data_IF_832804220468
#
_entry.id   IF_832804220468
#
_cell.length_a   1.000
_cell.length_b   1.000
_cell.length_c   1.000
_cell.angle_alpha   90.00
_cell.angle_beta   90.00
_cell.angle_gamma   90.00
#
_symmetry.space_group_name_H-M   'P 1'
#
loop_
_entity.id
_entity.type
_entity.pdbx_description
1 polymer ?
#
# COMPACT_ATOMS: atom_id res chain seq x y z
N UNK A 1 -6.36 0.87 -16.45
CA UNK A 1 -5.53 0.99 -15.10
C UNK A 1 -6.53 0.67 -14.37
N UNK A 2 -6.86 1.69 -13.34
CA UNK A 2 -7.57 2.30 -12.18
C UNK A 2 -9.04 0.80 -12.44
N UNK A 3 -9.61 0.86 -13.47
CA UNK A 3 -10.60 -0.61 -13.22
C UNK A 3 -10.12 -1.43 -12.75
N UNK A 4 -9.24 -2.04 -13.08
CA UNK A 4 -8.31 -3.25 -13.00
C UNK A 4 -7.90 -3.29 -11.57
N UNK A 5 -7.44 -2.34 -11.21
CA UNK A 5 -6.87 -2.41 -9.63
C UNK A 5 -8.16 -2.09 -8.75
N UNK A 6 -8.82 -1.54 -9.12
CA UNK A 6 -10.46 -1.91 -8.45
C UNK A 6 -10.91 -3.27 -8.11
N UNK A 7 -10.98 -3.71 -8.90
CA UNK A 7 -11.70 -5.07 -9.13
C UNK A 7 -10.88 -5.90 -8.31
N UNK A 8 -9.33 -5.84 -8.27
CA UNK A 8 -8.81 -6.92 -7.71
C UNK A 8 -8.65 -6.25 -5.98
N UNK A 9 -8.87 -5.05 -5.90
CA UNK A 9 -9.17 -4.57 -4.42
C UNK A 9 -10.50 -5.25 -3.98
N UNK A 10 -11.65 -5.32 -5.04
CA UNK A 10 -12.77 -6.13 -4.08
C UNK A 10 -13.01 -7.35 -4.22
N UNK A 11 -12.06 -8.14 -5.17
CA UNK A 11 -11.65 -9.76 -4.77
C UNK A 11 -10.84 -10.24 -3.73
N UNK A 12 -10.24 -8.97 -3.07
CA UNK A 12 -9.06 -8.91 -2.25
C UNK A 12 -9.69 -8.99 -1.08
N UNK A 13 -10.96 -8.26 -1.20
CA UNK A 13 -11.95 -8.00 0.31
C UNK A 13 -12.96 -8.76 0.02
N UNK A 14 -13.65 -9.41 -0.97
CA UNK A 14 -14.38 -10.60 -0.71
C UNK A 14 -14.01 -11.91 -0.44
N UNK A 15 -12.44 -12.53 -1.16
CA UNK A 15 -11.68 -13.21 -0.26
C UNK A 15 -11.02 -13.40 0.85
N UNK A 16 -11.31 -11.94 1.43
CA UNK A 16 -10.87 -11.74 3.46
C UNK A 16 -11.88 -12.34 3.64
N UNK A 17 -13.18 -12.10 3.66
CA UNK A 17 -14.77 -12.03 3.83
C UNK A 17 -14.60 -13.57 4.16
N UNK A 18 -14.56 -14.70 3.01
CA UNK A 18 -14.35 -15.71 2.95
C UNK A 18 -13.23 -16.00 3.92
N UNK A 19 -12.29 -16.22 3.99
CA UNK A 19 -11.47 -16.62 5.20
C UNK A 19 -11.98 -16.56 6.91
N UNK A 20 -12.24 -15.12 6.90
CA UNK A 20 -13.17 -14.87 8.54
C UNK A 20 -14.30 -15.88 8.47
N UNK A 21 -15.11 -15.88 7.84
CA UNK A 21 -16.64 -17.22 7.83
C UNK A 21 -15.63 -18.49 7.98
N UNK A 22 -14.73 -18.56 7.15
CA UNK A 22 -14.61 -19.98 7.11
C UNK A 22 -13.71 -20.11 8.68
N UNK A 23 -12.60 -19.57 9.13
CA UNK A 23 -12.18 -19.70 10.51
C UNK A 23 -12.97 -19.47 11.79
N UNK A 24 -14.42 -18.64 11.21
CA UNK A 24 -15.87 -18.65 12.67
C UNK A 24 -16.33 -20.22 12.64
N UNK A 25 -16.46 -21.09 11.28
CA UNK A 25 -16.95 -22.20 11.13
C UNK A 25 -16.38 -23.31 11.21
N UNK A 26 -15.19 -23.29 11.24
CA UNK A 26 -13.90 -24.39 11.77
C UNK A 26 -13.73 -24.14 13.48
N UNK A 27 -13.59 -22.66 14.24
CA UNK A 27 -13.73 -22.71 15.63
C UNK A 27 -15.02 -22.90 16.33
N UNK A 28 -15.93 -22.74 16.07
CA UNK A 28 -17.28 -23.16 16.10
C UNK A 28 -17.68 -24.73 16.77
N UNK A 29 -16.82 -25.29 15.64
CA UNK A 29 -16.81 -27.00 15.59
C UNK A 29 -15.85 -27.33 16.64
N UNK A 30 -14.56 -26.55 16.68
CA UNK A 30 -13.66 -27.27 18.15
C UNK A 30 -14.48 -27.08 19.23
N UNK A 31 -15.62 -26.51 19.21
CA UNK A 31 -16.55 -26.31 20.81
C UNK A 31 -17.53 -27.25 20.93
N UNK A 32 -17.34 -27.97 19.49
CA UNK A 32 -18.98 -28.53 19.90
C UNK A 32 -18.61 -30.67 19.66
N UNK A 33 -18.74 -31.33 20.38
CA UNK A 33 -18.57 -32.68 20.70
C UNK A 33 -19.45 -33.30 19.58
N UNK A 34 -19.10 -34.40 18.73
CA UNK A 34 -19.30 -34.77 17.76
C UNK A 34 -19.76 -36.31 18.23
N UNK A 35 -20.65 -37.01 18.07
CA UNK A 35 -20.97 -38.56 18.40
C UNK A 35 -20.21 -39.46 17.03
N UNK A 36 -20.12 -40.56 17.70
CA UNK A 36 -19.19 -41.26 16.54
C UNK A 36 -19.83 -41.17 15.33
N UNK A 37 -21.23 -41.86 15.34
CA UNK A 37 -21.97 -41.58 13.95
C UNK A 37 -22.18 -40.68 13.10
N UNK A 38 -21.53 -39.24 13.55
CA UNK A 38 -21.25 -38.21 12.69
C UNK A 38 -20.08 -37.65 12.12
N UNK A 39 -19.06 -38.68 13.11
CA UNK A 39 -17.88 -37.86 13.10
C UNK A 39 -17.37 -38.08 11.31
N UNK A 40 -17.66 -39.04 10.34
CA UNK A 40 -16.96 -38.85 9.45
C UNK A 40 -17.69 -37.80 8.08
N UNK A 41 -19.30 -37.28 8.45
CA UNK A 41 -19.78 -36.33 8.23
C UNK A 41 -18.92 -35.08 8.32
N UNK A 42 -18.77 -34.78 9.27
CA UNK A 42 -17.98 -33.84 10.20
C UNK A 42 -17.02 -33.22 9.61
N UNK A 43 -15.99 -34.92 9.57
CA UNK A 43 -14.66 -34.83 8.62
C UNK A 43 -14.52 -34.11 7.40
N UNK A 44 -15.84 -34.23 6.40
CA UNK A 44 -16.05 -34.09 4.89
C UNK A 44 -16.31 -32.88 4.87
N UNK A 45 -16.85 -32.35 6.26
CA UNK A 45 -17.55 -30.68 5.67
C UNK A 45 -16.03 -29.90 6.15
N UNK A 46 -15.35 -30.13 7.37
CA UNK A 46 -14.21 -29.59 7.66
C UNK A 46 -13.13 -29.55 6.64
N UNK A 47 -12.95 -30.30 5.61
CA UNK A 47 -12.05 -30.76 4.86
C UNK A 47 -12.64 -29.78 3.34
N UNK A 48 -13.99 -29.31 3.52
CA UNK A 48 -14.89 -28.78 2.32
C UNK A 48 -13.97 -27.21 2.71
N UNK A 49 -14.54 -27.00 4.15
CA UNK A 49 -13.97 -25.18 4.51
C UNK A 49 -12.46 -25.19 4.74
N UNK A 50 -12.01 -25.81 4.60
CA UNK A 50 -10.43 -26.04 5.14
C UNK A 50 -9.70 -25.57 3.41
N UNK A 51 -10.86 -26.16 2.30
CA UNK A 51 -9.92 -26.52 0.92
C UNK A 51 -10.63 -24.50 0.59
N UNK A 52 -12.19 -24.70 1.15
CA UNK A 52 -12.16 -23.00 0.91
C UNK A 52 -11.50 -21.92 1.69
N UNK A 53 -10.65 -22.02 2.58
CA UNK A 53 -10.06 -21.08 3.88
C UNK A 53 -8.50 -21.30 2.28
N UNK A 54 -7.93 -22.06 2.20
CA UNK A 54 -6.92 -22.12 1.11
C UNK A 54 -7.27 -21.63 -0.02
N UNK A 55 -8.61 -21.72 -0.81
CA UNK A 55 -8.21 -20.86 -2.08
C UNK A 55 -8.73 -19.68 -2.15
N UNK A 56 -9.39 -19.24 -0.91
CA UNK A 56 -9.65 -17.63 -0.58
C UNK A 56 -8.25 -16.97 -0.14
N UNK A 57 -7.89 -17.71 0.65
CA UNK A 57 -6.31 -17.05 0.92
C UNK A 57 -4.92 -16.99 -0.24
N UNK A 58 -5.00 -17.87 -1.01
CA UNK A 58 -4.19 -17.99 -1.62
C UNK A 58 -4.15 -16.74 -3.18
N UNK A 59 -6.12 -16.68 -3.44
CA UNK A 59 -6.53 -15.45 -4.26
C UNK A 59 -6.26 -14.06 -3.45
N UNK A 60 -6.57 -13.90 -2.23
CA UNK A 60 -6.20 -12.86 -1.01
C UNK A 60 -4.67 -12.14 -1.55
N UNK A 61 -3.51 -13.27 -1.25
CA UNK A 61 -2.25 -12.85 -1.82
C UNK A 61 -1.80 -12.61 -2.97
N UNK A 62 -2.34 -13.39 -3.58
CA UNK A 62 -2.27 -12.80 -5.49
C UNK A 62 -2.99 -11.94 -5.64
N UNK A 63 -4.30 -11.38 -5.29
CA UNK A 63 -4.74 -9.89 -5.52
C UNK A 63 -4.19 -8.88 -4.92
N UNK A 64 -3.37 -9.45 -3.40
CA UNK A 64 -2.68 -8.48 -3.03
C UNK A 64 -1.23 -7.88 -3.76
N UNK A 65 -0.66 -8.65 -3.93
CA UNK A 65 0.70 -8.76 -4.67
C UNK A 65 0.97 -7.81 -6.12
N UNK A 66 -0.30 -8.77 -6.49
CA UNK A 66 -0.57 -8.11 -7.91
C UNK A 66 -0.92 -6.65 -8.16
N UNK A 67 -2.15 -6.48 -6.87
CA UNK A 67 -2.90 -4.98 -7.16
C UNK A 67 -1.68 -4.15 -7.03
N UNK A 68 -0.42 -4.51 -5.77
CA UNK A 68 0.58 -3.23 -5.47
C UNK A 68 1.77 -3.19 -6.68
N UNK A 69 1.88 -4.11 -7.44
CA UNK A 69 2.67 -3.97 -8.72
C UNK A 69 2.20 -3.24 -9.96
N UNK A 70 0.76 -3.45 -9.73
CA UNK A 70 -0.10 -2.60 -10.82
C UNK A 70 0.15 -0.90 -10.42
N UNK A 71 -0.38 -0.89 -9.12
CA UNK A 71 -0.09 0.64 -8.54
C UNK A 71 0.93 1.08 -8.59
N UNK A 72 2.03 0.79 -8.55
CA UNK A 72 3.65 1.05 -8.94
C UNK A 72 4.04 0.85 -9.95
N UNK A 73 3.36 0.31 -11.25
CA UNK A 73 3.59 0.85 -12.16
C UNK A 73 2.70 1.71 -12.95
N UNK A 74 1.32 1.79 -12.39
CA UNK A 74 0.74 3.29 -12.64
C UNK A 74 1.32 4.68 -12.25
N UNK A 75 1.51 4.46 -11.22
CA UNK A 75 2.64 5.60 -10.08
C UNK A 75 3.80 5.83 -11.29
N UNK A 76 4.34 5.00 -11.73
CA UNK A 76 5.76 5.37 -12.88
C UNK A 76 5.56 5.60 -14.51
N UNK A 77 4.38 5.17 -14.51
CA UNK A 77 3.60 5.47 -16.02
C UNK A 77 2.97 6.69 -15.63
N UNK A 78 2.57 7.02 -14.60
CA UNK A 78 1.99 8.44 -14.84
C UNK A 78 3.46 9.66 -14.26
N UNK A 79 4.17 9.48 -14.15
CA UNK A 79 5.20 10.79 -13.39
C UNK A 79 6.41 10.48 -15.02
N UNK A 80 5.94 9.49 -15.66
CA UNK A 80 6.94 9.73 -17.14
C UNK A 80 6.01 10.30 -18.39
N UNK A 81 4.32 9.97 -18.49
CA UNK A 81 3.74 10.58 -19.27
C UNK A 81 3.43 11.98 -19.12
N UNK A 82 3.39 12.23 -17.89
CA UNK A 82 2.79 13.90 -17.25
C UNK A 82 3.50 14.97 -16.75
N UNK A 83 3.89 16.06 -16.96
CA UNK A 83 5.21 17.27 -16.32
C UNK A 83 4.32 17.05 -14.89
N UNK A 84 4.99 17.54 -13.73
CA UNK A 84 4.69 17.15 -12.00
C UNK A 84 4.52 19.24 -12.42
N UNK A 85 3.53 19.65 -11.60
CA UNK A 85 3.14 21.55 -11.84
C UNK A 85 3.52 21.29 -10.42
N UNK A 86 3.33 20.83 -9.42
CA UNK A 86 3.58 20.87 -7.70
C UNK A 86 3.72 19.86 -6.99
N UNK A 87 4.55 19.86 -6.06
CA UNK A 87 4.42 18.68 -5.14
C UNK A 87 4.17 19.58 -3.65
N UNK A 88 3.36 19.27 -3.14
CA UNK A 88 3.02 19.29 -1.67
C UNK A 88 3.25 18.32 -0.87
N UNK A 89 4.05 18.56 0.16
CA UNK A 89 4.68 17.95 1.13
C UNK A 89 4.15 18.55 3.15
N UNK A 90 3.27 17.94 3.83
CA UNK A 90 2.76 18.84 4.61
C UNK A 90 2.59 20.21 4.72
N UNK A 91 2.13 20.97 3.78
CA UNK A 91 1.39 22.24 3.08
C UNK A 91 2.51 22.55 2.80
N UNK A 92 3.73 22.52 2.54
CA UNK A 92 5.36 23.16 1.91
C UNK A 92 4.88 22.48 0.52
N UNK A 93 4.76 23.58 -0.71
CA UNK A 93 5.43 23.62 -1.82
C UNK A 93 6.23 23.40 -2.64
N UNK A 94 6.88 22.65 -3.33
CA UNK A 94 7.99 22.26 -3.78
C UNK A 94 8.66 23.40 -5.12
N UNK A 95 8.54 23.88 -5.94
CA UNK A 95 8.77 24.09 -7.05
C UNK A 95 8.59 23.71 -7.98
N UNK A 96 8.45 23.40 -9.61
CA UNK A 96 8.25 22.94 -10.28
C UNK A 96 9.71 22.14 -10.88
N UNK A 97 10.79 22.78 -10.98
CA UNK A 97 12.12 22.19 -11.23
C UNK A 97 12.42 21.40 -10.16
N UNK A 98 12.21 21.39 -8.83
CA UNK A 98 12.67 20.72 -7.59
C UNK A 98 11.86 19.33 -7.46
N UNK A 99 11.36 19.94 -7.99
CA UNK A 99 9.88 18.60 -7.90
C UNK A 99 10.17 17.17 -8.82
N UNK A 100 10.22 17.82 -10.39
CA UNK A 100 10.73 17.06 -11.33
C UNK A 100 11.92 16.04 -10.70
N UNK A 101 13.09 16.52 -10.34
CA UNK A 101 14.48 15.93 -9.94
C UNK A 101 14.22 14.85 -8.70
N UNK A 102 13.25 14.72 -8.37
CA UNK A 102 12.63 14.29 -6.81
C UNK A 102 12.67 12.71 -7.20
N UNK A 103 11.37 12.41 -8.08
CA UNK A 103 11.13 11.07 -8.72
C UNK A 103 11.59 10.52 -9.78
N UNK A 104 12.89 11.08 -10.01
CA UNK A 104 13.80 10.16 -11.52
C UNK A 104 14.04 9.30 -11.55
N UNK A 105 14.64 9.05 -9.88
CA UNK A 105 15.65 7.33 -9.81
C UNK A 105 14.46 6.68 -8.50
N UNK A 106 14.33 5.72 -8.18
CA UNK A 106 13.79 5.05 -7.42
C UNK A 106 14.59 3.73 -7.02
N UNK A 107 15.35 3.73 -5.60
CA UNK A 107 15.96 3.18 -5.38
C UNK A 107 14.69 1.85 -4.24
N UNK A 108 16.07 0.38 -3.91
CA UNK A 108 14.66 -0.84 -3.73
C UNK A 108 14.72 -0.20 -2.01
N UNK A 109 13.36 -0.11 -1.53
CA UNK A 109 13.50 -0.05 0.22
C UNK A 109 13.69 -1.74 0.43
N UNK A 110 14.65 -1.39 1.55
CA UNK A 110 15.03 -2.43 2.18
C UNK A 110 14.16 -3.06 3.44
N UNK A 111 13.54 -2.41 4.04
CA UNK A 111 11.68 -2.69 4.52
C UNK A 111 12.69 -2.18 6.32
N UNK A 112 13.60 -1.12 6.47
CA UNK A 112 14.34 -1.51 7.77
C UNK A 112 14.24 0.39 7.94
N UNK A 113 13.92 1.02 9.42
CA UNK A 113 14.02 2.27 9.88
C UNK A 113 13.41 3.73 9.25
N UNK A 114 12.40 3.33 10.28
CA UNK A 114 10.86 4.65 9.48
C UNK A 114 11.17 5.02 10.73
N UNK A 115 11.13 6.61 10.45
CA UNK A 115 10.99 7.74 11.84
C UNK A 115 10.01 8.48 11.85
N UNK A 116 9.98 9.28 10.58
CA UNK A 116 9.19 10.80 10.57
C UNK A 116 8.04 10.25 9.09
N UNK A 117 6.91 10.52 9.52
CA UNK A 117 6.11 10.34 7.87
C UNK A 117 5.35 11.72 7.64
N UNK A 118 5.16 12.13 6.44
CA UNK A 118 4.66 12.95 5.90
C UNK A 118 3.95 12.79 4.64
N UNK A 119 2.15 13.56 4.67
CA UNK A 119 1.58 13.19 4.04
C UNK A 119 1.60 14.49 2.82
N UNK A 120 1.44 13.66 1.45
CA UNK A 120 1.39 15.06 0.58
C UNK A 120 0.83 14.90 -0.42
N UNK A 121 0.93 15.47 -1.93
CA UNK A 121 0.53 15.11 -3.29
C UNK A 121 1.15 15.61 -4.10
N UNK A 122 0.83 15.04 -5.00
CA UNK A 122 1.95 15.49 -6.49
C UNK A 122 0.80 15.47 -7.66
N UNK A 123 0.90 16.91 -7.95
CA UNK A 123 -0.05 17.70 -9.11
C UNK A 123 0.58 17.81 -10.29
N UNK A 124 -0.25 17.07 -11.03
CA UNK A 124 0.38 16.90 -12.09
C UNK A 124 -0.26 18.20 -13.50
N UNK A 125 0.29 18.92 -14.59
CA UNK A 125 0.01 19.86 -15.92
C UNK A 125 -1.62 19.46 -16.23
N UNK A 126 -2.44 18.03 -15.97
CA UNK A 126 -3.81 17.61 -16.67
C UNK A 126 -4.77 17.57 -15.33
N UNK A 127 -4.09 18.25 -14.10
CA UNK A 127 -4.59 18.44 -13.15
C UNK A 127 -4.96 17.52 -12.25
N UNK A 128 -4.76 16.03 -12.82
CA UNK A 128 -4.47 14.86 -11.60
C UNK A 128 -3.92 15.08 -10.65
N UNK A 129 -4.16 14.70 -9.27
CA UNK A 129 -3.70 14.26 -8.47
C UNK A 129 -2.86 13.13 -7.91
N UNK A 130 -1.97 12.75 -7.27
CA UNK A 130 -1.63 11.30 -6.48
C UNK A 130 -1.08 12.03 -4.88
N UNK A 131 -1.77 10.87 -4.25
CA UNK A 131 -1.85 11.42 -3.01
C UNK A 131 -0.63 10.46 -2.58
N UNK A 132 0.34 10.95 -1.43
CA UNK A 132 1.81 10.09 -1.52
C UNK A 132 1.95 10.44 0.20
N UNK A 133 2.46 9.59 0.62
CA UNK A 133 3.55 9.97 1.60
C UNK A 133 4.91 9.62 1.53
N UNK A 134 5.40 10.35 2.55
CA UNK A 134 7.34 10.64 2.56
C UNK A 134 7.39 10.17 4.14
N UNK A 135 7.91 9.36 3.83
CA UNK A 135 8.69 8.86 4.90
C UNK A 135 10.20 8.97 5.26
N UNK A 136 10.57 9.53 6.31
CA UNK A 136 11.89 9.60 6.05
C UNK A 136 13.09 8.79 6.79
N UNK A 137 14.10 7.89 6.66
CA UNK A 137 15.12 7.23 6.93
C UNK A 137 15.49 7.36 8.71
N UNK A 138 15.62 6.32 9.39
CA UNK A 138 15.90 7.13 10.92
C UNK A 138 17.40 7.29 10.70
N UNK A 139 18.48 6.37 10.11
CA UNK A 139 20.01 6.06 10.22
C UNK A 139 20.53 7.11 8.56
N UNK A 140 19.82 7.37 7.76
CA UNK A 140 20.57 8.32 6.89
C UNK A 140 19.75 9.77 6.46
N UNK A 141 20.72 10.47 6.78
CA UNK A 141 19.75 12.07 6.61
C UNK A 141 19.71 11.61 5.08
N UNK A 142 18.88 12.49 4.43
CA UNK A 142 18.25 12.19 2.84
C UNK A 142 17.67 11.36 2.57
N UNK A 143 17.68 10.34 2.76
CA UNK A 143 16.85 8.91 2.20
C UNK A 143 15.11 9.27 2.73
N UNK A 144 14.04 9.15 1.52
CA UNK A 144 12.86 9.35 2.27
C UNK A 144 12.49 8.10 1.25
N UNK A 145 11.39 7.36 1.76
CA UNK A 145 10.46 6.28 1.07
C UNK A 145 9.26 7.12 1.06
N UNK A 146 9.06 7.01 -0.29
CA UNK A 146 7.91 7.73 -1.17
C UNK A 146 6.52 6.30 -1.37
N UNK A 147 5.81 6.47 -0.78
CA UNK A 147 4.59 5.69 -0.84
C UNK A 147 3.44 5.98 -1.44
N UNK A 148 3.02 5.69 -2.44
CA UNK A 148 1.59 5.88 -3.24
C UNK A 148 0.87 5.55 -1.78
N UNK A 149 -0.01 6.23 -1.76
CA UNK A 149 -1.35 6.43 -0.96
C UNK A 149 -2.90 6.48 -2.25
N UNK A 150 -2.58 6.15 -3.21
CA UNK A 150 -3.60 6.21 -4.65
C UNK A 150 -4.73 4.73 -3.99
N UNK A 151 -5.78 4.84 -4.66
CA UNK A 151 -6.40 3.66 -4.34
C UNK A 151 -6.98 3.02 -2.84
N UNK A 152 -6.58 4.04 -2.15
CA UNK A 152 -6.70 3.52 -0.89
C UNK A 152 -5.98 2.30 -0.47
N UNK A 153 -4.66 2.36 -1.29
CA UNK A 153 -3.97 1.00 -0.52
C UNK A 153 -2.33 1.39 -0.23
N UNK A 154 -1.72 1.56 0.43
CA UNK A 154 -0.48 1.93 0.72
C UNK A 154 0.62 1.06 0.08
N UNK A 155 1.38 2.24 -1.48
CA UNK A 155 2.62 0.84 -1.51
C UNK A 155 3.52 1.67 -1.95
N UNK A 156 4.57 1.25 -1.40
CA UNK A 156 5.95 1.52 -1.45
C UNK A 156 6.38 1.49 -3.10
N UNK A 157 6.78 2.77 -3.63
CA UNK A 157 7.19 3.06 -4.69
C UNK A 157 8.66 2.77 -4.63
N UNK A 158 9.20 3.17 -3.86
CA UNK A 158 11.04 3.10 -3.62
C UNK A 158 11.28 4.28 -2.51
N UNK A 159 12.48 4.22 -2.58
CA UNK A 159 13.49 5.02 -1.69
C UNK A 159 14.33 6.04 -2.78
N UNK A 160 14.48 7.59 -2.40
CA UNK A 160 14.98 8.36 -2.84
C UNK A 160 15.68 9.06 -2.09
N UNK A 161 16.55 9.80 -2.27
CA UNK A 161 17.82 10.49 -1.61
C UNK A 161 17.86 11.60 -2.52
N UNK A 162 17.77 12.49 -1.43
CA UNK A 162 17.70 14.12 -1.38
C UNK A 162 17.77 15.26 -0.22
N UNK A 163 18.43 16.11 -0.70
CA UNK A 163 18.69 17.06 0.42
C UNK A 163 17.28 18.00 0.73
N UNK A 164 16.39 17.91 -0.50
CA UNK A 164 15.51 19.17 -0.75
C UNK A 164 14.14 18.99 0.40
N UNK A 165 14.14 17.66 0.91
CA UNK A 165 13.34 17.56 1.73
C UNK A 165 13.73 17.77 3.32
N UNK A 166 15.32 18.44 3.53
CA UNK A 166 15.68 18.80 4.50
C UNK A 166 14.66 20.38 4.98
N UNK A 167 14.57 20.96 4.07
CA UNK A 167 13.59 22.00 4.25
C UNK A 167 12.36 22.17 4.80
N UNK A 168 11.47 20.47 4.91
CA UNK A 168 10.39 20.52 5.19
C UNK A 168 10.92 20.50 6.96
N UNK A 169 11.42 19.37 7.30
CA UNK A 169 11.64 19.36 8.79
C UNK A 169 12.68 20.84 9.76
N UNK A 170 13.09 21.45 9.17
CA UNK A 170 13.51 22.63 9.52
C UNK A 170 13.10 23.87 9.82
N UNK A 171 11.69 24.25 8.73
CA UNK A 171 10.41 25.18 8.76
C UNK A 171 9.66 24.69 9.89
N UNK A 172 9.23 23.74 10.43
CA UNK A 172 8.41 23.10 10.93
C UNK A 172 8.75 23.37 12.26
N UNK A 173 10.04 23.09 12.55
CA UNK A 173 10.45 23.88 14.02
C UNK A 173 10.59 24.99 14.14
N UNK A 174 11.10 25.95 13.35
CA UNK A 174 10.82 27.40 13.34
C UNK A 174 9.60 28.41 13.54
N UNK A 175 8.72 28.14 13.53
CA UNK A 175 7.29 28.36 13.34
C UNK A 175 6.90 27.85 14.88
N UNK A 176 7.42 27.17 15.66
CA UNK A 176 7.03 26.74 17.34
C UNK A 176 7.94 27.65 18.29
N UNK A 177 8.81 28.55 17.52
CA UNK A 177 9.49 29.98 18.37
C UNK A 177 9.05 31.00 18.30
#
# INVERSE_FOLDING_TARGET
MEIFIQILTLIKYVSFLGIAISIILILLKKIIYHPPNTINQAKEKSSKYLSIFGLCLSLSIVCIVGSKELIKQDFQKRLKENKILLVEINGFSFAQEDAADLFTKFEVDPGRFYCESYLGYITFENNESIPIEVIQHCYEENKYIIVSKKYSTDVTIGIITTSKFNYLKNKASSSDQ
#
